data_IF_949722547342
#
_entry.id   IF_949722547342
#
_cell.length_a   1.000
_cell.length_b   1.000
_cell.length_c   1.000
_cell.angle_alpha   90.00
_cell.angle_beta   90.00
_cell.angle_gamma   90.00
#
_symmetry.space_group_name_H-M   'P 1'
#
loop_
_entity.id
_entity.type
_entity.pdbx_description
1 polymer ?
#
# COMPACT_ATOMS: atom_id res chain seq x y z
N UNK A 1 -13.19 -2.45 16.24
CA UNK A 1 -12.48 -3.66 14.85
C UNK A 1 -12.77 -3.26 13.69
N UNK A 2 -12.18 -3.14 12.61
CA UNK A 2 -12.66 -2.74 11.57
C UNK A 2 -12.62 -3.96 10.78
N UNK A 3 -13.66 -3.94 9.50
CA UNK A 3 -14.27 -5.44 8.53
C UNK A 3 -13.19 -5.65 8.07
N UNK A 4 -12.35 -4.91 7.27
CA UNK A 4 -10.91 -5.66 5.97
C UNK A 4 -9.75 -5.96 7.11
N UNK A 5 -9.37 -7.06 6.52
CA UNK A 5 -8.33 -7.55 7.89
C UNK A 5 -6.90 -6.56 7.96
N UNK A 6 -6.38 -6.21 8.81
CA UNK A 6 -5.14 -4.94 8.83
C UNK A 6 -4.27 -5.22 7.96
N UNK A 7 -4.02 -7.03 7.73
CA UNK A 7 -2.82 -7.07 7.14
C UNK A 7 -2.79 -6.54 5.02
N UNK A 8 -4.42 -6.71 4.72
CA UNK A 8 -4.46 -5.64 3.69
C UNK A 8 -4.79 -4.40 4.10
N UNK A 9 -5.08 -4.17 5.12
CA UNK A 9 -5.05 -2.23 5.16
C UNK A 9 -3.54 -1.85 5.05
N UNK A 10 -2.75 -2.90 5.35
CA UNK A 10 -1.26 -2.02 4.82
C UNK A 10 -0.52 -2.26 3.79
N UNK A 11 -1.16 -3.23 3.30
CA UNK A 11 -0.68 -3.81 1.79
C UNK A 11 -1.55 -2.80 0.81
N UNK A 12 -2.86 -2.49 1.05
CA UNK A 12 -3.30 -1.30 0.38
C UNK A 12 -2.28 0.29 0.90
N UNK A 13 -2.03 0.34 2.03
CA UNK A 13 -1.44 2.04 2.39
C UNK A 13 0.10 1.35 1.95
N UNK A 14 0.71 0.46 1.44
CA UNK A 14 1.98 0.39 1.06
C UNK A 14 2.10 0.85 -1.17
N UNK A 15 0.66 -0.28 -1.66
CA UNK A 15 0.66 0.24 -2.90
C UNK A 15 0.36 1.51 -2.99
N UNK A 16 -0.89 2.58 -2.12
CA UNK A 16 -0.38 3.93 -2.11
C UNK A 16 0.33 4.89 -2.11
N UNK A 17 0.94 3.98 -1.15
CA UNK A 17 2.81 5.06 -0.81
C UNK A 17 3.36 4.61 -2.07
N UNK A 18 3.54 3.91 -2.75
CA UNK A 18 4.50 3.07 -3.70
C UNK A 18 3.75 4.05 -5.20
N UNK A 19 2.48 4.27 -5.39
CA UNK A 19 2.19 4.94 -6.55
C UNK A 19 2.52 6.34 -6.59
N UNK A 20 2.32 6.96 -4.90
CA UNK A 20 2.57 8.98 -4.61
C UNK A 20 4.44 8.62 -4.62
N UNK A 21 4.89 7.66 -4.49
CA UNK A 21 6.42 7.94 -4.39
C UNK A 21 7.30 8.49 -3.13
N UNK A 22 5.94 8.11 -1.97
CA UNK A 22 7.02 8.25 -0.83
C UNK A 22 7.42 7.01 -0.19
N UNK A 23 9.16 7.16 -0.10
CA UNK A 23 9.61 5.99 0.35
C UNK A 23 9.78 5.62 1.41
N UNK A 24 9.74 7.23 2.24
CA UNK A 24 9.24 6.56 4.23
C UNK A 24 8.04 5.80 4.55
N UNK A 25 6.74 6.25 3.65
CA UNK A 25 5.92 5.74 3.85
C UNK A 25 5.53 4.17 3.52
N UNK A 26 6.35 3.86 2.31
CA UNK A 26 6.23 2.70 1.79
C UNK A 26 6.96 1.60 2.81
N UNK A 27 8.01 1.78 3.39
CA UNK A 27 8.97 1.27 4.54
C UNK A 27 8.21 1.07 5.58
N UNK A 28 7.40 2.41 6.24
CA UNK A 28 6.35 1.90 7.42
C UNK A 28 5.38 1.11 7.05
N UNK A 29 4.79 1.00 6.02
CA UNK A 29 3.44 0.26 5.26
C UNK A 29 3.72 -1.18 5.50
N UNK A 30 5.29 -1.81 4.70
CA UNK A 30 4.96 -2.54 4.60
C UNK A 30 5.80 -2.94 5.48
N UNK A 31 6.72 -2.75 6.77
CA UNK A 31 6.72 -3.30 8.30
C UNK A 31 5.85 -3.48 8.57
N UNK A 32 4.50 -2.59 8.78
CA UNK A 32 3.37 -2.66 9.11
C UNK A 32 2.63 -3.98 8.76
N UNK A 33 2.58 -4.23 7.31
CA UNK A 33 1.97 -5.33 6.77
C UNK A 33 2.30 -6.81 7.32
N UNK A 34 3.80 -6.68 7.75
CA UNK A 34 4.64 -8.06 8.34
C UNK A 34 3.95 -7.94 9.80
N UNK A 35 4.07 -6.88 10.74
CA UNK A 35 3.58 -6.50 11.89
C UNK A 35 2.13 -7.78 11.99
N UNK A 36 1.23 -7.25 11.24
CA UNK A 36 -0.11 -7.38 11.12
C UNK A 36 -0.30 -8.96 10.27
N UNK A 37 0.73 -9.62 10.53
CA UNK A 37 0.47 -10.90 10.13
C UNK A 37 0.10 -11.24 8.38
N UNK A 38 0.75 -10.24 7.97
CA UNK A 38 0.32 -10.58 5.58
C UNK A 38 1.63 -11.49 5.70
N UNK A 39 1.31 -12.33 4.56
CA UNK A 39 2.19 -13.20 4.34
C UNK A 39 3.66 -12.76 4.01
N UNK A 40 4.76 -13.37 4.17
CA UNK A 40 6.05 -12.85 3.87
C UNK A 40 6.22 -13.16 2.02
N UNK A 41 5.84 -13.84 1.56
CA UNK A 41 5.55 -14.15 0.09
C UNK A 41 4.63 -13.36 -0.98
N UNK A 42 3.83 -12.73 -0.17
CA UNK A 42 3.22 -11.69 -0.81
C UNK A 42 4.06 -10.00 -0.88
N UNK A 43 4.51 -9.90 0.25
CA UNK A 43 5.38 -8.91 0.46
C UNK A 43 6.20 -8.85 -0.30
N UNK A 44 7.24 -10.00 -0.46
CA UNK A 44 8.35 -10.08 -1.19
C UNK A 44 8.04 -9.86 -2.88
N UNK A 45 6.02 -10.25 -3.18
CA UNK A 45 5.87 -9.92 -4.31
C UNK A 45 4.94 -9.13 -4.64
N UNK A 46 4.59 -7.70 -4.20
CA UNK A 46 3.73 -6.95 -3.85
C UNK A 46 3.59 -6.06 -4.98
N UNK A 47 4.86 -5.80 -5.32
CA UNK A 47 4.58 -5.27 -7.05
C UNK A 47 3.91 -5.79 -7.91
N UNK A 48 4.30 -7.50 -7.98
CA UNK A 48 3.87 -8.14 -8.80
C UNK A 48 2.05 -8.75 -8.48
N UNK A 49 1.78 -8.41 -7.59
CA UNK A 49 0.37 -9.04 -7.09
C UNK A 49 -0.99 -9.07 -8.66
N UNK A 50 -0.71 -8.87 -9.44
CA UNK A 50 -1.69 -9.09 -10.54
C UNK A 50 -1.40 -10.01 -10.93
N UNK A 51 -0.37 -11.23 -10.66
CA UNK A 51 0.04 -12.73 -11.34
C UNK A 51 0.49 -13.54 -10.19
N UNK A 52 1.23 -12.95 -9.60
CA UNK A 52 1.34 -13.77 -8.59
C UNK A 52 0.30 -14.64 -7.61
N UNK A 53 0.25 -16.02 -8.00
CA UNK A 53 -0.70 -16.62 -7.02
C UNK A 53 -1.00 -16.42 -5.94
N UNK A 54 -0.33 -16.07 -4.49
CA UNK A 54 -0.65 -16.12 -3.45
C UNK A 54 -1.73 -14.96 -3.22
N UNK A 55 -1.89 -14.22 -4.28
CA UNK A 55 -2.69 -13.12 -3.64
C UNK A 55 -4.30 -13.35 -4.81
N UNK A 56 -5.50 -13.34 -4.21
CA UNK A 56 -6.74 -13.39 -4.26
C UNK A 56 -7.33 -12.74 -5.10
N UNK A 57 -8.00 -13.24 -6.10
CA UNK A 57 -9.13 -11.97 -6.75
C UNK A 57 -9.81 -10.67 -6.10
N UNK A 58 -10.20 -11.04 -4.61
CA UNK A 58 -10.24 -10.13 -4.09
C UNK A 58 -9.57 -8.93 -3.61
N UNK A 59 -8.39 -9.01 -3.02
CA UNK A 59 -6.79 -8.38 -2.75
C UNK A 59 -6.53 -8.15 -4.01
N UNK A 60 -6.54 -8.71 -4.79
CA UNK A 60 -6.48 -8.02 -6.62
C UNK A 60 -7.30 -6.58 -6.80
N UNK A 61 -8.52 -6.81 -6.39
CA UNK A 61 -9.40 -5.84 -6.45
C UNK A 61 -9.02 -4.62 -5.94
N UNK A 62 -8.91 -4.78 -4.52
CA UNK A 62 -8.31 -3.81 -3.12
C UNK A 62 -7.18 -2.75 -3.90
N UNK A 63 -5.87 -3.57 -4.08
CA UNK A 63 -5.29 -3.12 -4.96
C UNK A 63 -5.10 -2.25 -6.22
N UNK A 64 -5.75 -3.02 -6.91
CA UNK A 64 -5.81 -2.03 -8.80
C UNK A 64 -6.63 -0.71 -7.53
N UNK A 65 -7.79 -1.04 -7.36
CA UNK A 65 -8.38 0.27 -6.76
C UNK A 65 -7.41 1.34 -5.75
N UNK A 66 -6.33 0.55 -5.09
CA UNK A 66 -5.72 2.00 -4.17
C UNK A 66 -4.71 2.22 -5.58
N UNK A 67 -4.11 1.50 -6.62
CA UNK A 67 -3.66 2.31 -7.22
C UNK A 67 -4.17 3.66 -8.27
N UNK A 68 -5.59 3.41 -8.76
CA UNK A 68 -6.72 4.04 -9.44
C UNK A 68 -6.82 5.17 -8.28
N UNK A 69 -7.01 5.33 -7.18
CA UNK A 69 -7.27 6.36 -6.01
C UNK A 69 -5.94 7.25 -5.63
N UNK A 70 -4.83 6.55 -5.90
CA UNK A 70 -3.87 7.07 -5.51
C UNK A 70 -3.28 7.55 -6.52
N UNK A 71 -3.58 7.93 -7.89
CA UNK A 71 -2.97 8.50 -9.09
C UNK A 71 -3.87 10.02 -9.13
N UNK A 72 -2.82 11.11 -9.22
CA UNK A 72 -3.33 12.32 -9.75
C UNK A 72 -2.88 12.68 -11.62
N UNK A 73 -4.10 12.75 -11.96
CA UNK A 73 -6.13 12.47 -11.77
C UNK A 73 -6.52 11.74 -11.48
N UNK A 74 -6.83 11.44 -10.38
CA UNK A 74 -7.75 9.98 -10.16
C UNK A 74 -8.28 9.65 -11.61
N UNK A 75 -7.75 7.98 -10.86
CA UNK A 75 -7.73 7.06 -12.21
C UNK A 75 -8.95 6.27 -12.14
N UNK A 76 -9.76 5.84 -11.08
CA UNK A 76 -10.99 5.15 -10.96
C UNK A 76 -12.05 4.94 -11.80
N UNK A 77 -11.41 4.25 -12.81
CA UNK A 77 -12.54 4.21 -14.01
C UNK A 77 -13.91 3.02 -13.49
N UNK A 78 -15.10 3.01 -14.26
CA UNK A 78 -16.32 2.17 -13.96
C UNK A 78 -16.12 1.07 -14.08
N UNK A 79 -14.86 0.20 -14.72
CA UNK A 79 -14.00 -0.81 -14.15
C UNK A 79 -13.97 -1.28 -13.03
N UNK A 80 -12.81 -0.57 -12.50
CA UNK A 80 -12.23 -0.46 -11.30
C UNK A 80 -13.19 -0.68 -10.40
N UNK A 81 -14.32 0.38 -10.23
CA UNK A 81 -15.32 0.79 -9.16
C UNK A 81 -16.33 -1.11 -9.53
N UNK A 82 -16.60 -1.62 -10.97
CA UNK A 82 -17.11 -2.83 -10.86
C UNK A 82 -16.83 -3.93 -10.38
N UNK A 83 -15.31 -4.32 -10.49
CA UNK A 83 -14.67 -5.11 -10.01
C UNK A 83 -14.07 -5.19 -8.24
N UNK A 84 -14.49 -4.01 -7.73
CA UNK A 84 -13.74 -3.85 -6.52
C UNK A 84 -15.59 -3.84 -5.79
N UNK A 85 -16.60 -4.00 -6.23
CA UNK A 85 -17.77 -4.32 -5.54
C UNK A 85 -18.34 -5.69 -5.66
N UNK A 86 -17.35 -6.62 -6.52
CA UNK A 86 -17.84 -7.83 -7.02
C UNK A 86 -17.32 -8.80 -5.36
N UNK A 87 -16.10 -7.92 -5.04
CA UNK A 87 -15.42 -8.50 -3.71
C UNK A 87 -15.72 -8.15 -2.53
N UNK A 88 -16.32 -6.58 -2.36
CA UNK A 88 -16.30 -5.82 -1.45
C UNK A 88 -17.87 -5.10 -1.47
N UNK A 89 -18.18 -5.23 -0.18
CA UNK A 89 -19.62 -4.62 0.20
C UNK A 89 -19.22 -2.67 0.56
N UNK A 90 -20.07 -2.34 0.97
CA UNK A 90 -19.99 -0.32 1.10
C UNK A 90 -18.87 -0.17 1.79
N UNK A 91 -19.37 -1.11 3.46
CA UNK A 91 -18.42 -0.55 4.27
C UNK A 91 -16.98 -1.08 4.59
N UNK A 92 -16.55 -1.92 3.44
CA UNK A 92 -15.27 -2.71 3.13
C UNK A 92 -15.04 -1.43 2.32
N UNK A 93 -15.60 -1.33 1.48
CA UNK A 93 -14.74 0.12 0.45
C UNK A 93 -14.32 1.23 1.06
N UNK A 94 -15.57 1.38 2.04
CA UNK A 94 -15.16 3.05 2.90
C UNK A 94 -14.13 2.58 3.46
N UNK A 95 -13.72 1.57 4.30
CA UNK A 95 -12.88 1.25 5.18
C UNK A 95 -11.00 1.47 4.26
N UNK A 96 -11.28 0.31 3.01
CA UNK A 96 -10.11 0.90 2.06
C UNK A 96 -10.07 1.89 1.32
N UNK A 97 -11.01 2.82 1.31
CA UNK A 97 -11.03 4.43 0.82
C UNK A 97 -10.32 5.12 1.62
N UNK A 98 -10.83 4.47 3.16
CA UNK A 98 -9.97 5.55 4.41
C UNK A 98 -8.73 5.44 4.43
N UNK A 99 -8.48 3.95 4.23
CA UNK A 99 -6.61 3.87 4.18
C UNK A 99 -5.72 4.86 3.15
N UNK A 100 -6.62 4.26 2.12
CA UNK A 100 -6.04 5.60 0.95
C UNK A 100 -5.40 6.80 1.46
N UNK A 101 -6.89 7.41 1.65
CA UNK A 101 -7.30 8.62 2.03
C UNK A 101 -6.41 9.22 3.03
N UNK A 102 -6.28 8.63 4.15
CA UNK A 102 -5.16 8.61 5.00
C UNK A 102 -3.93 8.90 4.71
N UNK A 103 -2.96 7.51 3.89
CA UNK A 103 -1.73 7.52 3.42
C UNK A 103 -1.65 8.94 2.31
N UNK A 104 -2.68 9.39 1.67
CA UNK A 104 -2.43 9.93 0.79
C UNK A 104 -1.81 11.52 1.29
N UNK A 105 -2.68 11.59 2.50
CA UNK A 105 -2.46 12.85 3.17
C UNK A 105 -0.71 12.53 3.66
N UNK A 106 -0.52 11.39 4.44
CA UNK A 106 0.53 10.78 5.08
C UNK A 106 1.50 10.94 3.86
N UNK A 107 1.68 10.83 2.61
CA UNK A 107 2.75 10.91 1.33
C UNK A 107 3.31 12.08 1.40
N UNK A 108 2.06 13.24 1.04
CA UNK A 108 2.31 14.35 0.87
C UNK A 108 3.18 14.99 1.83
N UNK A 109 2.70 14.83 3.45
CA UNK A 109 3.32 15.11 4.38
C UNK A 109 4.73 14.96 4.60
N UNK A 110 4.65 13.48 4.78
CA UNK A 110 6.40 12.77 4.86
C UNK A 110 7.30 13.33 3.73
N UNK A 111 6.81 12.88 2.25
CA UNK A 111 7.75 13.29 1.14
C UNK A 111 7.81 14.68 0.97
N UNK A 112 6.80 15.76 1.22
CA UNK A 112 7.29 17.06 1.23
C UNK A 112 7.95 17.69 2.54
N UNK A 113 7.96 17.05 3.61
CA UNK A 113 9.23 17.65 4.50
C UNK A 113 10.47 16.89 4.97
N UNK A 114 10.65 15.67 4.01
CA UNK A 114 11.87 14.96 4.50
C UNK A 114 12.11 13.87 5.32
N UNK A 115 10.51 13.56 6.41
CA UNK A 115 10.53 13.04 7.37
C UNK A 115 12.01 11.95 7.40
N UNK A 116 12.71 12.37 8.73
CA UNK A 116 13.55 11.14 8.98
C UNK A 116 12.94 9.39 9.37
N UNK A 117 13.55 8.91 8.42
CA UNK A 117 13.30 7.47 8.83
C UNK A 117 14.01 6.51 9.51
N UNK A 118 13.31 5.46 10.52
CA UNK A 118 13.48 5.51 11.53
C UNK A 118 14.38 4.11 11.09
N UNK A 119 15.17 3.17 11.72
CA UNK A 119 16.22 2.06 11.21
C UNK A 119 15.34 1.43 11.25
N UNK A 120 14.26 0.79 12.03
CA UNK A 120 13.35 -0.33 12.16
C UNK A 120 12.88 -0.13 10.24
N UNK A 121 12.56 1.09 10.16
CA UNK A 121 11.81 0.60 8.89
C UNK A 121 12.56 0.89 7.70
N UNK A 122 13.14 1.13 7.70
CA UNK A 122 14.85 1.00 6.64
C UNK A 122 15.10 0.12 6.63
N UNK A 123 15.40 -1.02 7.70
CA UNK A 123 15.37 -2.74 7.55
C UNK A 123 14.58 -3.01 7.51
N UNK A 124 13.20 -3.01 7.34
CA UNK A 124 11.89 -3.65 6.79
C UNK A 124 11.88 -2.79 5.06
N UNK A 125 12.49 -1.83 4.54
CA UNK A 125 12.67 -1.43 3.25
C UNK A 125 13.77 -2.84 2.49
N UNK A 126 14.65 -2.41 3.09
CA UNK A 126 15.84 -3.23 2.53
C UNK A 126 15.54 -4.79 2.48
N UNK A 127 14.75 -5.54 3.29
CA UNK A 127 14.15 -6.37 3.44
C UNK A 127 13.48 -6.75 2.32
N UNK A 128 12.65 -6.03 2.12
CA UNK A 128 11.24 -6.45 0.88
C UNK A 128 10.91 -6.00 -0.30
N UNK A 129 11.64 -4.64 -0.38
CA UNK A 129 11.61 -4.01 -1.43
C UNK A 129 13.17 -3.36 -2.26
N UNK A 130 14.08 -3.67 -1.65
CA UNK A 130 15.20 -3.29 -2.63
C UNK A 130 15.44 -3.86 -3.32
N UNK A 131 14.87 -5.06 -3.91
CA UNK A 131 14.90 -5.61 -5.40
C UNK A 131 14.45 -4.60 -6.60
N UNK A 132 13.24 -3.95 -6.01
CA UNK A 132 12.48 -2.94 -6.86
C UNK A 132 12.96 -1.62 -6.77
N UNK A 133 14.49 -1.77 -6.15
CA UNK A 133 15.09 -0.42 -5.86
C UNK A 133 14.57 0.97 -5.32
N UNK A 134 14.24 0.58 -3.62
CA UNK A 134 13.98 0.93 -2.65
C UNK A 134 15.03 1.36 -2.39
N UNK A 135 15.18 2.65 -1.81
CA UNK A 135 16.38 3.36 -1.16
C UNK A 135 15.43 4.76 -0.10
N UNK A 136 16.41 4.69 0.86
CA UNK A 136 15.71 5.91 1.59
C UNK A 136 15.44 7.20 1.14
N UNK A 137 16.44 7.56 0.08
CA UNK A 137 16.75 8.97 -0.30
C UNK A 137 16.40 9.36 0.27
N UNK A 138 16.14 10.94 0.37
CA UNK A 138 15.73 12.17 1.18
C UNK A 138 15.29 12.46 2.63
N UNK A 139 15.19 10.74 3.07
CA UNK A 139 14.81 10.10 4.47
C UNK A 139 15.92 10.07 5.57
N UNK A 140 17.14 9.57 4.74
CA UNK A 140 17.99 9.57 5.27
C UNK A 140 19.10 10.89 6.10
N UNK A 141 19.60 10.98 6.82
CA UNK A 141 20.94 11.91 7.18
C UNK A 141 21.86 11.07 7.17
#
# INVERSE_FOLDING_TARGET
KGRVSSALKRMVAYISSNTAGCRYCQAHAIRAAERYGAEKEKLKNIWDFRTYPSFSDAERAALEFAIAASTVPNSVSDEVAKKLRQHWDEGDIVEITGVISLFGFLNRWNDSMGTEIEPGAVESGEKFLRKKGWTAGKHRY
#
